data_IF_312336897512
#
_entry.id   IF_312336897512
#
_cell.length_a   1.000
_cell.length_b   1.000
_cell.length_c   1.000
_cell.angle_alpha   90.00
_cell.angle_beta   90.00
_cell.angle_gamma   90.00
#
_symmetry.space_group_name_H-M   'P 1'
#
loop_
_entity.id
_entity.type
_entity.pdbx_description
1 polymer ?
#
# COMPACT_ATOMS: atom_id res chain seq x y z
N UNK A 15 9.16 12.41 -2.70
CA UNK A 15 10.52 11.80 -2.75
C UNK A 15 10.81 10.93 -1.51
N UNK A 16 10.44 9.65 -1.59
CA UNK A 16 10.69 8.68 -0.50
C UNK A 16 11.63 7.51 -0.85
N UNK A 17 11.70 6.51 0.03
CA UNK A 17 12.62 5.39 -0.18
C UNK A 17 12.31 4.26 0.79
N UNK A 18 11.71 3.19 0.31
CA UNK A 18 11.41 2.11 1.22
C UNK A 18 11.61 0.76 0.58
N UNK A 19 12.44 -0.07 1.21
CA UNK A 19 12.68 -1.44 0.75
C UNK A 19 11.49 -2.26 1.20
N UNK A 20 10.68 -2.69 0.24
CA UNK A 20 9.51 -3.47 0.57
C UNK A 20 9.28 -4.55 -0.46
N UNK A 21 8.66 -5.65 -0.03
CA UNK A 21 8.34 -6.75 -0.92
C UNK A 21 6.88 -6.66 -1.30
N UNK A 22 6.62 -6.32 -2.57
CA UNK A 22 5.26 -6.28 -3.08
C UNK A 22 4.70 -7.69 -3.07
N UNK A 23 3.58 -7.89 -2.40
CA UNK A 23 3.02 -9.23 -2.29
C UNK A 23 1.64 -9.40 -2.89
N UNK A 24 1.31 -8.58 -3.89
CA UNK A 24 0.03 -8.69 -4.60
C UNK A 24 -1.06 -7.67 -4.30
N UNK A 25 -2.13 -7.74 -5.08
CA UNK A 25 -3.30 -6.88 -4.90
C UNK A 25 -4.56 -7.65 -5.23
N UNK A 26 -5.57 -7.50 -4.37
CA UNK A 26 -6.85 -8.18 -4.55
C UNK A 26 -8.04 -7.32 -4.15
N UNK A 27 -9.22 -7.57 -4.75
CA UNK A 27 -10.43 -6.78 -4.49
C UNK A 27 -10.95 -6.97 -3.08
N UNK A 28 -11.58 -5.94 -2.53
CA UNK A 28 -12.15 -5.99 -1.17
C UNK A 28 -13.59 -5.43 -1.13
N UNK A 29 -14.38 -5.86 -0.15
CA UNK A 29 -15.78 -5.41 -0.01
C UNK A 29 -15.98 -3.92 0.26
N UNK A 30 -15.84 -3.50 1.52
CA UNK A 30 -16.00 -2.08 1.90
C UNK A 30 -14.65 -1.36 1.81
N UNK A 31 -14.69 -0.06 1.51
CA UNK A 31 -13.49 0.76 1.33
C UNK A 31 -12.67 1.09 2.58
N UNK A 32 -12.99 0.48 3.72
CA UNK A 32 -12.24 0.74 4.96
C UNK A 32 -12.56 -0.18 6.13
N UNK A 33 -11.60 -0.34 7.04
CA UNK A 33 -11.74 -1.19 8.23
C UNK A 33 -10.52 -2.07 8.45
N UNK A 34 -10.04 -2.14 9.70
CA UNK A 34 -8.83 -2.91 10.04
C UNK A 34 -8.96 -4.41 9.78
N UNK A 35 -10.20 -4.89 9.88
CA UNK A 35 -10.55 -6.28 9.65
C UNK A 35 -10.59 -6.61 8.16
N UNK A 36 -11.19 -5.70 7.38
CA UNK A 36 -11.28 -5.82 5.93
C UNK A 36 -9.86 -5.86 5.37
N UNK A 37 -9.01 -5.02 5.96
CA UNK A 37 -7.62 -4.93 5.57
C UNK A 37 -6.91 -6.22 5.94
N UNK A 38 -7.12 -6.70 7.16
CA UNK A 38 -6.46 -7.92 7.57
C UNK A 38 -6.87 -9.16 6.81
N UNK A 39 -8.15 -9.24 6.46
CA UNK A 39 -8.69 -10.34 5.67
C UNK A 39 -7.91 -10.36 4.36
N UNK A 40 -7.72 -9.17 3.79
CA UNK A 40 -7.01 -8.99 2.54
C UNK A 40 -5.52 -9.30 2.67
N UNK A 41 -4.83 -8.62 3.58
CA UNK A 41 -3.40 -8.85 3.81
C UNK A 41 -3.20 -10.30 4.18
N UNK A 42 -4.06 -10.76 5.08
CA UNK A 42 -4.03 -12.12 5.57
C UNK A 42 -4.09 -13.13 4.45
N UNK A 43 -5.06 -12.98 3.55
CA UNK A 43 -5.21 -13.96 2.46
C UNK A 43 -4.13 -13.87 1.38
N UNK A 44 -3.38 -12.76 1.38
CA UNK A 44 -2.23 -12.60 0.49
C UNK A 44 -0.99 -13.17 1.13
N UNK A 45 -1.03 -13.28 2.46
CA UNK A 45 0.07 -13.82 3.23
C UNK A 45 0.03 -15.34 3.16
N UNK A 46 -1.14 -15.92 3.44
CA UNK A 46 -1.35 -17.38 3.43
C UNK A 46 -1.03 -17.93 2.05
N UNK A 47 0.27 -18.01 1.78
CA UNK A 47 0.77 -18.38 0.47
C UNK A 47 2.00 -19.30 0.54
N UNK A 48 1.76 -20.58 0.81
CA UNK A 48 2.83 -21.57 0.89
C UNK A 48 3.48 -21.70 -0.48
N UNK A 49 4.68 -21.13 -0.62
CA UNK A 49 5.41 -21.13 -1.89
C UNK A 49 6.93 -21.06 -1.72
N UNK A 50 7.62 -20.65 -2.80
CA UNK A 50 9.07 -20.44 -2.80
C UNK A 50 9.36 -19.01 -2.29
N UNK A 51 8.28 -18.34 -1.88
CA UNK A 51 8.25 -16.97 -1.36
C UNK A 51 8.67 -15.95 -2.42
N UNK A 52 7.91 -15.95 -3.52
CA UNK A 52 8.16 -15.12 -4.70
C UNK A 52 7.64 -13.67 -4.67
N UNK A 53 7.68 -13.01 -3.52
CA UNK A 53 7.27 -11.61 -3.46
C UNK A 53 8.37 -10.73 -4.04
N UNK A 54 8.02 -9.88 -4.99
CA UNK A 54 9.00 -9.03 -5.66
C UNK A 54 9.58 -7.95 -4.75
N UNK A 55 10.91 -7.93 -4.61
CA UNK A 55 11.59 -6.88 -3.83
C UNK A 55 11.54 -5.59 -4.61
N UNK A 56 11.04 -4.54 -3.96
CA UNK A 56 10.92 -3.25 -4.62
C UNK A 56 11.45 -2.11 -3.77
N UNK A 57 11.21 -0.90 -4.27
CA UNK A 57 11.64 0.31 -3.62
C UNK A 57 10.50 1.30 -3.78
N UNK A 58 9.87 1.68 -2.67
CA UNK A 58 8.75 2.62 -2.73
C UNK A 58 9.04 4.11 -2.59
N UNK A 59 8.61 4.83 -3.62
CA UNK A 59 8.71 6.25 -3.69
C UNK A 59 7.32 6.70 -3.28
N UNK A 60 7.26 7.71 -2.42
CA UNK A 60 6.00 8.26 -2.02
C UNK A 60 6.10 9.77 -2.13
N UNK A 61 5.57 10.32 -3.22
CA UNK A 61 5.53 11.77 -3.36
C UNK A 61 4.18 12.17 -2.77
N UNK A 62 3.86 13.46 -2.80
CA UNK A 62 2.58 13.95 -2.28
C UNK A 62 1.44 13.53 -3.18
N UNK A 63 1.80 13.24 -4.43
CA UNK A 63 0.87 12.90 -5.48
C UNK A 63 0.78 11.40 -5.77
N UNK A 64 1.94 10.74 -5.82
CA UNK A 64 2.01 9.36 -6.25
C UNK A 64 2.88 8.41 -5.44
N UNK A 65 2.49 7.14 -5.47
CA UNK A 65 3.20 6.04 -4.84
C UNK A 65 3.66 5.08 -5.90
N UNK A 66 4.96 4.80 -5.91
CA UNK A 66 5.53 3.94 -6.92
C UNK A 66 6.42 2.85 -6.33
N UNK A 67 6.32 1.66 -6.91
CA UNK A 67 7.10 0.51 -6.49
C UNK A 67 8.00 0.03 -7.64
N UNK A 68 9.17 0.64 -7.77
CA UNK A 68 10.12 0.27 -8.81
C UNK A 68 10.87 -1.00 -8.42
N UNK A 69 11.37 -1.76 -9.41
CA UNK A 69 12.14 -2.96 -9.06
C UNK A 69 13.57 -2.58 -8.62
N UNK A 70 14.33 -3.54 -8.10
CA UNK A 70 15.71 -3.27 -7.66
C UNK A 70 16.63 -3.22 -8.89
N UNK A 71 17.40 -2.13 -9.02
CA UNK A 71 18.35 -1.93 -10.14
C UNK A 71 17.76 -2.28 -11.51
N UNK A 78 13.33 1.12 -16.64
CA UNK A 78 12.75 0.31 -15.56
C UNK A 78 11.53 1.01 -14.94
N UNK A 79 10.45 1.11 -15.72
CA UNK A 79 9.20 1.74 -15.26
C UNK A 79 8.55 0.85 -14.20
N UNK A 80 7.70 1.45 -13.33
CA UNK A 80 6.98 0.83 -12.20
C UNK A 80 6.37 -0.54 -12.46
N UNK A 81 6.11 -1.27 -11.38
CA UNK A 81 5.47 -2.58 -11.47
C UNK A 81 4.22 -2.57 -10.61
N UNK A 82 3.96 -1.42 -10.01
CA UNK A 82 2.78 -1.16 -9.21
C UNK A 82 2.85 0.28 -8.80
N UNK A 83 1.76 1.00 -9.03
CA UNK A 83 1.72 2.38 -8.62
C UNK A 83 0.30 2.75 -8.27
N UNK A 84 0.16 3.84 -7.52
CA UNK A 84 -1.15 4.29 -7.10
C UNK A 84 -1.15 5.77 -6.69
N UNK A 85 -2.05 6.57 -7.30
CA UNK A 85 -2.15 7.98 -6.93
C UNK A 85 -2.70 8.09 -5.52
N UNK A 86 -1.99 8.83 -4.67
CA UNK A 86 -2.36 9.02 -3.27
C UNK A 86 -3.82 9.43 -3.11
N UNK A 87 -4.34 10.17 -4.08
CA UNK A 87 -5.73 10.64 -4.02
C UNK A 87 -6.74 9.49 -3.99
N UNK A 88 -6.40 8.36 -4.62
CA UNK A 88 -7.29 7.19 -4.69
C UNK A 88 -7.35 6.37 -3.40
N UNK A 89 -6.30 6.50 -2.59
CA UNK A 89 -6.16 5.77 -1.33
C UNK A 89 -7.29 6.12 -0.36
N UNK A 90 -7.94 5.11 0.21
CA UNK A 90 -9.07 5.31 1.15
C UNK A 90 -8.78 4.89 2.58
N UNK A 91 -8.13 3.74 2.74
CA UNK A 91 -7.75 3.22 4.06
C UNK A 91 -6.29 2.68 4.03
N UNK A 92 -5.55 2.85 5.12
CA UNK A 92 -4.18 2.33 5.21
C UNK A 92 -3.87 1.75 6.59
N UNK A 93 -2.72 1.09 6.70
CA UNK A 93 -2.30 0.53 7.96
C UNK A 93 -1.38 -0.67 7.94
N UNK A 94 -0.82 -0.94 9.11
CA UNK A 94 0.04 -2.06 9.38
C UNK A 94 -0.96 -3.14 9.77
N UNK A 95 -0.74 -4.39 9.38
CA UNK A 95 -1.70 -5.46 9.69
C UNK A 95 -1.53 -6.08 11.06
N UNK A 96 -2.08 -7.28 11.25
CA UNK A 96 -1.94 -8.04 12.51
C UNK A 96 -0.47 -8.41 12.69
N UNK A 97 0.25 -8.43 11.56
CA UNK A 97 1.68 -8.67 11.52
C UNK A 97 2.38 -7.38 11.12
N UNK A 98 3.06 -6.73 12.09
CA UNK A 98 3.85 -5.50 11.93
C UNK A 98 4.80 -5.44 10.72
N UNK A 99 5.09 -6.58 10.09
CA UNK A 99 5.94 -6.59 8.90
C UNK A 99 5.20 -6.08 7.67
N UNK A 100 3.89 -6.27 7.68
CA UNK A 100 3.05 -5.92 6.56
C UNK A 100 2.42 -4.54 6.67
N UNK A 101 2.28 -3.92 5.50
CA UNK A 101 1.58 -2.66 5.34
C UNK A 101 0.60 -2.89 4.20
N UNK A 102 -0.64 -2.48 4.40
CA UNK A 102 -1.67 -2.66 3.40
C UNK A 102 -2.40 -1.37 3.14
N UNK A 103 -2.99 -1.26 1.96
CA UNK A 103 -3.72 -0.06 1.63
C UNK A 103 -4.82 -0.38 0.65
N UNK A 104 -5.97 0.23 0.90
CA UNK A 104 -7.15 0.06 0.08
C UNK A 104 -7.36 1.34 -0.69
N UNK A 105 -7.66 1.20 -1.98
CA UNK A 105 -7.90 2.35 -2.81
C UNK A 105 -9.14 2.13 -3.65
N UNK A 106 -9.98 3.17 -3.68
CA UNK A 106 -11.19 3.16 -4.49
C UNK A 106 -10.71 3.21 -5.94
N UNK A 107 -10.73 2.05 -6.61
CA UNK A 107 -10.29 2.01 -8.00
C UNK A 107 -11.46 2.06 -9.01
N UNK A 108 -12.16 0.94 -9.21
CA UNK A 108 -13.26 0.87 -10.21
C UNK A 108 -14.47 1.82 -10.15
N UNK A 109 -14.29 3.03 -9.61
CA UNK A 109 -15.38 4.03 -9.45
C UNK A 109 -16.31 3.64 -8.30
N UNK A 110 -16.86 2.44 -8.37
CA UNK A 110 -17.72 1.90 -7.32
C UNK A 110 -17.15 0.54 -6.88
N UNK A 111 -15.83 0.49 -6.64
CA UNK A 111 -15.13 -0.77 -6.30
C UNK A 111 -13.71 -0.58 -5.73
N UNK A 112 -13.34 -1.42 -4.76
CA UNK A 112 -12.06 -1.25 -4.04
C UNK A 112 -11.01 -2.36 -4.11
N UNK A 113 -9.75 -1.97 -4.33
CA UNK A 113 -8.58 -2.88 -4.37
C UNK A 113 -7.78 -2.75 -3.08
N UNK A 114 -6.90 -3.72 -2.83
CA UNK A 114 -6.05 -3.69 -1.66
C UNK A 114 -4.65 -4.26 -1.92
N UNK A 115 -3.61 -3.44 -1.73
CA UNK A 115 -2.22 -3.85 -1.98
C UNK A 115 -1.44 -3.99 -0.68
N UNK A 116 -0.55 -4.97 -0.61
CA UNK A 116 0.22 -5.21 0.61
C UNK A 116 1.73 -5.35 0.38
N UNK A 117 2.51 -5.06 1.41
CA UNK A 117 3.97 -5.13 1.33
C UNK A 117 4.62 -5.66 2.61
N UNK A 118 5.79 -6.27 2.46
CA UNK A 118 6.57 -6.79 3.58
C UNK A 118 7.75 -5.88 3.83
N UNK A 119 7.98 -5.52 5.09
CA UNK A 119 9.09 -4.64 5.48
C UNK A 119 9.74 -5.21 6.71
N UNK A 120 11.07 -5.35 6.69
CA UNK A 120 11.82 -5.95 7.82
C UNK A 120 12.13 -5.01 8.99
N UNK A 121 12.57 -3.77 8.70
CA UNK A 121 12.79 -2.93 9.87
C UNK A 121 11.44 -2.82 10.60
N UNK A 122 10.39 -3.11 9.81
CA UNK A 122 8.94 -3.12 10.08
C UNK A 122 8.24 -2.10 9.16
N UNK A 123 6.96 -2.32 8.89
CA UNK A 123 6.18 -1.49 7.97
C UNK A 123 5.74 -0.11 8.49
N UNK A 124 6.08 0.20 9.74
CA UNK A 124 5.70 1.47 10.35
C UNK A 124 6.26 2.69 9.64
N UNK A 125 7.57 2.66 9.36
CA UNK A 125 8.27 3.77 8.70
C UNK A 125 7.59 4.14 7.40
N UNK A 126 7.25 3.11 6.63
CA UNK A 126 6.55 3.30 5.39
C UNK A 126 5.19 3.88 5.69
N UNK A 127 4.41 3.15 6.48
CA UNK A 127 3.07 3.57 6.85
C UNK A 127 3.00 5.07 7.16
N UNK A 128 3.85 5.54 8.07
CA UNK A 128 3.90 6.96 8.43
C UNK A 128 4.02 7.87 7.21
N UNK A 129 4.91 7.51 6.29
CA UNK A 129 5.11 8.28 5.09
C UNK A 129 3.83 8.31 4.25
N UNK A 130 3.19 7.16 4.10
CA UNK A 130 1.98 7.09 3.29
C UNK A 130 0.87 7.95 3.88
N UNK A 131 0.71 7.89 5.20
CA UNK A 131 -0.32 8.66 5.89
C UNK A 131 -0.09 10.15 5.68
N UNK A 132 1.13 10.59 5.97
CA UNK A 132 1.50 11.98 5.83
C UNK A 132 1.16 12.46 4.41
N UNK A 133 1.40 11.61 3.42
CA UNK A 133 1.10 11.91 2.02
C UNK A 133 -0.39 12.10 1.83
N UNK A 134 -1.19 11.16 2.34
CA UNK A 134 -2.65 11.25 2.24
C UNK A 134 -3.18 12.51 2.87
N UNK A 135 -2.56 12.92 3.98
CA UNK A 135 -2.93 14.14 4.70
C UNK A 135 -2.76 15.37 3.84
N UNK A 136 -1.57 15.52 3.28
CA UNK A 136 -1.23 16.66 2.43
C UNK A 136 -2.19 16.74 1.24
N UNK A 137 -2.35 15.60 0.58
CA UNK A 137 -3.21 15.44 -0.57
C UNK A 137 -4.65 15.85 -0.28
N UNK A 138 -5.21 15.27 0.78
CA UNK A 138 -6.59 15.53 1.20
C UNK A 138 -6.81 17.02 1.45
N UNK A 139 -5.88 17.60 2.19
CA UNK A 139 -5.93 18.99 2.56
C UNK A 139 -5.84 19.89 1.32
N UNK A 140 -5.09 19.45 0.31
CA UNK A 140 -4.94 20.23 -0.93
C UNK A 140 -6.26 20.33 -1.69
N UNK A 141 -7.04 19.24 -1.68
CA UNK A 141 -8.33 19.18 -2.38
C UNK A 141 -9.52 19.74 -1.60
N UNK A 142 -9.41 19.72 -0.27
CA UNK A 142 -10.47 20.21 0.61
C UNK A 142 -10.68 21.68 0.36
N UNK A 143 -9.62 22.46 0.48
CA UNK A 143 -9.67 23.89 0.22
C UNK A 143 -9.10 24.16 -1.18
N UNK A 144 -9.07 25.42 -1.59
CA UNK A 144 -8.47 25.77 -2.88
C UNK A 144 -7.84 27.16 -2.85
#
# INVERSE_FOLDING_TARGET
GSSGSSGLDAVSQAAQKYEALYMGTLPVTKAMGMDVLNEAIGTLTARGDRNAWVPTMLSVSDSLMTAHPIQAEASTEEEPLWQCPVRLVTFIGVGRDPHTFGLIADLGRQSFQCAAFWCQPHAGGLSEAVQAACMVQYQKCLVA
#
